data_IF_289563275738
#
_entry.id   IF_289563275738
#
_cell.length_a   1.000
_cell.length_b   1.000
_cell.length_c   1.000
_cell.angle_alpha   90.00
_cell.angle_beta   90.00
_cell.angle_gamma   90.00
#
_symmetry.space_group_name_H-M   'P 1'
#
loop_
_entity.id
_entity.type
_entity.pdbx_description
1 polymer ?
#
# COMPACT_ATOMS: atom_id res chain seq x y z
N UNK A 1 -3.34 -72.40 37.06
CA UNK A 1 -3.31 -71.61 38.42
C UNK A 1 -2.41 -70.01 37.73
N UNK A 2 -3.27 -69.01 37.96
CA UNK A 2 -2.52 -67.92 37.21
C UNK A 2 -2.66 -67.38 35.65
N UNK A 3 -3.58 -66.43 35.51
CA UNK A 3 -4.05 -65.07 34.99
C UNK A 3 -3.55 -64.35 34.72
N UNK A 4 -4.17 -64.27 33.78
CA UNK A 4 -4.14 -63.12 32.53
C UNK A 4 -4.52 -61.30 32.94
N UNK A 5 -3.42 -60.94 33.54
CA UNK A 5 -2.97 -59.58 33.99
C UNK A 5 -3.52 -58.20 32.21
N UNK A 6 -4.78 -57.73 32.62
CA UNK A 6 -4.71 -56.37 31.38
C UNK A 6 -3.99 -55.37 31.48
N UNK A 7 -3.32 -54.88 30.35
CA UNK A 7 -2.88 -53.82 30.63
C UNK A 7 -3.20 -53.20 29.79
N UNK A 8 -4.49 -51.80 29.95
CA UNK A 8 -5.07 -51.05 29.26
C UNK A 8 -3.86 -50.41 28.33
N UNK A 9 -4.52 -50.29 27.22
CA UNK A 9 -4.00 -48.77 25.96
C UNK A 9 -4.46 -47.69 26.15
N UNK A 10 -3.98 -46.79 26.82
CA UNK A 10 -3.79 -45.47 26.83
C UNK A 10 -4.40 -45.11 25.52
N UNK A 11 -5.76 -44.29 24.78
CA UNK A 11 -6.05 -44.16 23.90
C UNK A 11 -5.34 -42.82 23.63
N UNK A 12 -4.56 -42.55 22.45
CA UNK A 12 -4.07 -41.64 22.10
C UNK A 12 -5.44 -41.16 21.12
N UNK A 13 -5.76 -39.76 21.36
CA UNK A 13 -6.39 -39.11 21.02
C UNK A 13 -5.98 -38.81 19.72
N UNK A 14 -6.82 -39.36 18.72
CA UNK A 14 -6.54 -39.52 17.20
C UNK A 14 -6.96 -37.71 16.32
N UNK A 15 -6.12 -37.27 15.84
CA UNK A 15 -5.68 -35.86 15.41
C UNK A 15 -6.92 -35.63 14.27
N UNK A 16 -8.56 -34.76 14.81
CA UNK A 16 -9.23 -34.32 14.00
C UNK A 16 -8.71 -33.75 12.75
N UNK A 17 -8.72 -33.83 12.23
CA UNK A 17 -8.80 -32.93 10.97
C UNK A 17 -9.90 -31.86 10.56
N UNK A 18 -9.59 -30.71 10.08
CA UNK A 18 -10.84 -30.05 9.85
C UNK A 18 -10.90 -28.96 11.12
N UNK A 19 -10.15 -27.88 11.69
CA UNK A 19 -10.02 -26.82 12.16
C UNK A 19 -10.25 -25.91 10.69
N UNK A 20 -11.69 -25.58 10.62
CA UNK A 20 -11.70 -24.18 9.23
C UNK A 20 -10.75 -23.15 9.91
N UNK A 21 -10.82 -22.53 8.59
CA UNK A 21 -10.49 -21.31 8.79
C UNK A 21 -11.61 -20.04 8.94
N UNK A 22 -11.45 -19.39 10.66
CA UNK A 22 -12.41 -18.61 10.95
C UNK A 22 -12.82 -17.70 10.07
N UNK A 23 -13.48 -17.44 9.00
CA UNK A 23 -14.39 -16.77 7.64
C UNK A 23 -15.34 -16.45 8.69
N UNK A 24 -15.03 -14.98 9.21
CA UNK A 24 -15.94 -14.16 9.31
C UNK A 24 -15.94 -13.34 8.02
N UNK A 25 -17.15 -13.77 7.52
CA UNK A 25 -17.47 -13.59 5.98
C UNK A 25 -18.33 -12.21 6.31
N UNK A 26 -17.33 -11.13 5.91
CA UNK A 26 -17.89 -9.74 6.11
C UNK A 26 -19.16 -9.56 5.12
N UNK A 27 -20.05 -9.10 5.93
CA UNK A 27 -21.50 -8.93 5.56
C UNK A 27 -21.20 -8.82 3.95
N UNK A 28 -22.29 -8.81 2.78
CA UNK A 28 -21.96 -8.34 1.49
C UNK A 28 -22.41 -6.78 1.46
N UNK A 29 -21.53 -6.05 1.32
CA UNK A 29 -21.72 -4.87 0.89
C UNK A 29 -20.64 -3.99 1.77
N UNK A 30 -20.10 -4.81 2.61
CA UNK A 30 -18.68 -3.91 3.47
C UNK A 30 -17.60 -3.26 2.45
N UNK A 31 -17.49 -2.51 1.98
CA UNK A 31 -16.11 -2.37 1.51
C UNK A 31 -14.78 -2.79 2.32
N UNK A 32 -14.29 -3.96 1.73
CA UNK A 32 -12.85 -4.64 2.58
C UNK A 32 -11.65 -3.37 2.17
N UNK A 33 -11.02 -3.65 3.06
CA UNK A 33 -9.87 -2.59 3.33
C UNK A 33 -8.99 -3.09 1.64
N UNK A 34 -7.97 -2.83 1.51
CA UNK A 34 -6.97 -2.83 0.30
C UNK A 34 -5.76 -4.03 0.67
N UNK A 35 -5.59 -4.29 1.93
CA UNK A 35 -4.69 -4.95 3.12
C UNK A 35 -5.26 -6.24 3.38
N UNK A 36 -6.53 -6.50 3.14
CA UNK A 36 -7.81 -7.66 3.29
C UNK A 36 -7.82 -8.30 2.41
N UNK A 37 -8.20 -7.16 0.92
CA UNK A 37 -8.65 -7.93 -0.58
C UNK A 37 -7.44 -8.65 -1.03
N UNK A 38 -6.06 -8.38 -0.64
CA UNK A 38 -5.41 -9.19 -1.30
C UNK A 38 -4.56 -10.76 -0.01
N UNK A 39 -5.80 -10.43 0.99
CA UNK A 39 -6.02 -11.72 1.46
C UNK A 39 -7.24 -12.46 0.84
N UNK A 40 -7.33 -12.47 0.17
CA UNK A 40 -7.66 -13.54 -0.65
C UNK A 40 -7.00 -14.77 -1.40
N UNK A 41 -7.27 -15.86 -1.25
CA UNK A 41 -6.58 -16.77 -1.89
C UNK A 41 -6.94 -17.19 -3.28
N UNK A 42 -7.83 -16.45 -4.08
CA UNK A 42 -8.63 -16.37 -5.15
C UNK A 42 -8.00 -15.28 -6.07
N UNK A 43 -7.65 -14.23 -5.42
CA UNK A 43 -7.07 -12.92 -6.61
C UNK A 43 -5.98 -13.21 -6.46
N UNK A 44 -5.62 -13.80 -7.96
CA UNK A 44 -4.27 -13.86 -8.83
C UNK A 44 -4.39 -12.96 -9.77
N UNK A 45 -2.40 -12.46 -10.11
CA UNK A 45 -2.28 -11.45 -10.89
C UNK A 45 -2.33 -11.95 -12.27
N UNK A 46 -2.73 -13.17 -12.79
CA UNK A 46 -3.58 -13.71 -13.98
C UNK A 46 -4.73 -13.66 -14.41
N UNK A 47 -5.40 -13.43 -13.47
CA UNK A 47 -7.33 -13.49 -12.99
C UNK A 47 -7.87 -12.15 -14.36
N UNK A 48 -8.85 -11.92 -14.97
CA UNK A 48 -9.78 -10.88 -15.12
C UNK A 48 -10.01 -10.07 -14.07
N UNK A 49 -10.23 -10.41 -12.86
CA UNK A 49 -10.62 -10.11 -11.84
C UNK A 49 -9.74 -8.91 -10.89
N UNK A 50 -8.46 -8.76 -11.26
CA UNK A 50 -6.99 -8.26 -10.81
C UNK A 50 -7.22 -7.28 -11.26
N UNK A 51 -7.34 -7.16 -12.80
CA UNK A 51 -7.82 -5.62 -13.30
C UNK A 51 -8.65 -5.24 -13.11
N UNK A 52 -10.15 -5.41 -13.41
CA UNK A 52 -11.05 -4.97 -12.73
C UNK A 52 -10.89 -4.53 -10.89
N UNK A 53 -10.29 -5.27 -10.70
CA UNK A 53 -9.61 -5.03 -8.67
C UNK A 53 -8.37 -3.41 -8.72
N UNK A 54 -7.71 -3.67 -9.62
CA UNK A 54 -6.67 -2.62 -9.75
C UNK A 54 -7.46 -0.73 -10.46
N UNK A 55 -8.41 -0.87 -11.04
CA UNK A 55 -8.88 -0.02 -11.95
C UNK A 55 -10.31 0.62 -10.80
N UNK A 56 -11.09 -0.26 -10.20
CA UNK A 56 -12.36 0.10 -9.58
C UNK A 56 -11.82 0.81 -7.87
N UNK A 57 -11.72 2.54 -7.64
CA UNK A 57 -11.06 2.53 -6.43
C UNK A 57 -12.16 2.00 -5.47
N UNK A 58 -11.45 1.70 -4.11
CA UNK A 58 -12.40 0.73 -3.08
C UNK A 58 -12.79 2.17 -2.21
N UNK A 59 -11.94 2.91 -1.70
CA UNK A 59 -12.67 3.88 -1.22
C UNK A 59 -12.57 5.65 -1.82
N UNK A 60 -14.37 6.31 -1.12
CA UNK A 60 -14.05 7.69 -1.49
C UNK A 60 -12.96 8.15 -1.09
N UNK A 61 -12.11 8.96 -1.76
CA UNK A 61 -11.20 9.85 -1.33
C UNK A 61 -12.26 11.23 -1.15
N UNK A 62 -12.20 11.99 -0.05
CA UNK A 62 -12.34 13.12 0.60
C UNK A 62 -11.26 14.05 0.69
N UNK A 63 -11.80 15.67 0.22
CA UNK A 63 -10.85 16.30 0.67
C UNK A 63 -10.50 16.39 2.30
N UNK A 64 -9.57 16.65 2.09
CA UNK A 64 -8.69 16.82 3.91
C UNK A 64 -8.52 18.40 3.69
N UNK A 65 -9.54 19.95 4.61
CA UNK A 65 -8.87 20.88 4.39
C UNK A 65 -8.04 21.45 5.33
N UNK A 66 -8.15 20.35 6.57
CA UNK A 66 -6.60 20.31 7.55
C UNK A 66 -5.39 20.83 7.13
N UNK A 67 -4.17 21.37 7.53
CA UNK A 67 -3.02 21.34 6.86
C UNK A 67 -2.29 21.26 8.47
N UNK A 68 -1.50 20.49 8.32
CA UNK A 68 -0.51 20.49 9.19
C UNK A 68 0.86 21.20 9.74
N UNK A 69 0.45 22.35 9.15
CA UNK A 69 1.31 23.44 9.02
C UNK A 69 0.42 24.88 9.84
N UNK A 70 -0.09 24.24 11.15
CA UNK A 70 -0.29 24.91 12.61
C UNK A 70 0.75 25.75 13.53
N UNK A 71 2.02 25.62 12.83
CA UNK A 71 3.28 25.87 13.14
C UNK A 71 3.88 25.05 14.58
N UNK A 72 2.58 24.61 15.45
CA UNK A 72 2.94 23.82 16.33
C UNK A 72 3.35 22.23 16.05
N UNK A 73 2.49 21.51 15.35
CA UNK A 73 2.72 20.33 14.70
C UNK A 73 3.56 20.34 13.87
N UNK A 74 3.96 20.69 12.75
CA UNK A 74 4.87 21.12 12.03
C UNK A 74 6.14 21.70 12.81
N UNK A 75 6.31 22.45 13.49
CA UNK A 75 8.20 22.69 13.73
C UNK A 75 8.73 21.85 14.85
N UNK A 76 7.64 20.73 15.51
CA UNK A 76 8.22 19.65 16.30
C UNK A 76 8.43 18.20 14.81
N UNK A 77 8.21 18.31 13.79
CA UNK A 77 8.49 17.37 12.87
C UNK A 77 9.83 18.18 12.49
N UNK A 78 10.01 19.19 12.02
CA UNK A 78 10.93 19.75 11.58
C UNK A 78 12.35 19.84 12.56
N UNK A 79 11.74 20.61 13.69
CA UNK A 79 13.17 20.08 14.86
C UNK A 79 13.69 18.74 14.62
N UNK A 80 13.12 17.80 14.25
CA UNK A 80 13.53 16.18 14.73
C UNK A 80 14.04 15.93 13.05
N UNK A 81 13.46 16.34 12.04
CA UNK A 81 13.94 16.29 10.89
C UNK A 81 15.55 16.93 10.43
N UNK A 82 15.50 17.68 11.39
CA UNK A 82 16.93 17.97 11.08
C UNK A 82 17.94 17.67 11.05
N UNK A 83 17.95 16.73 12.68
CA UNK A 83 19.13 16.61 13.20
C UNK A 83 19.91 15.09 13.14
N UNK A 84 18.37 14.18 12.72
CA UNK A 84 18.31 12.85 12.44
C UNK A 84 17.40 12.47 11.49
N UNK A 85 16.63 12.77 10.65
CA UNK A 85 16.43 12.44 9.05
C UNK A 85 14.94 12.08 9.73
N UNK A 86 14.23 11.90 8.73
CA UNK A 86 12.66 11.72 8.96
C UNK A 86 12.08 10.20 9.13
N UNK A 87 13.12 9.45 9.27
CA UNK A 87 13.43 7.48 9.70
C UNK A 87 13.53 7.57 10.98
N UNK A 88 14.14 8.21 11.98
CA UNK A 88 14.36 7.92 13.35
C UNK A 88 13.34 8.10 14.31
N UNK A 89 14.08 6.91 15.24
CA UNK A 89 12.85 7.24 16.72
C UNK A 89 11.96 7.54 17.31
N UNK A 90 12.78 9.09 17.06
CA UNK A 90 12.39 11.02 17.71
C UNK A 90 11.32 11.06 17.02
N UNK A 91 11.36 10.35 15.27
CA UNK A 91 10.65 11.30 14.56
C UNK A 91 8.98 10.16 14.63
N UNK A 92 9.43 8.75 15.13
CA UNK A 92 8.44 7.90 15.64
C UNK A 92 7.82 8.66 16.99
N UNK A 93 8.37 8.70 17.77
CA UNK A 93 7.67 9.43 18.96
C UNK A 93 7.10 10.86 18.95
N UNK A 94 7.87 11.93 18.21
CA UNK A 94 6.95 12.96 17.93
C UNK A 94 5.56 13.10 16.96
N UNK A 95 5.68 11.88 16.53
CA UNK A 95 4.50 11.65 15.44
C UNK A 95 3.34 10.55 15.62
N UNK A 96 3.78 9.35 17.18
CA UNK A 96 3.05 9.38 18.09
C UNK A 96 2.33 9.86 18.51
N UNK A 97 3.02 10.90 19.56
CA UNK A 97 2.05 12.02 20.53
C UNK A 97 1.07 12.85 19.69
N UNK A 98 1.55 13.23 18.72
CA UNK A 98 0.56 14.41 17.28
C UNK A 98 -0.41 13.13 17.02
N UNK A 99 -0.24 11.80 17.10
CA UNK A 99 -1.72 11.14 16.64
C UNK A 99 -2.51 10.55 17.53
N UNK A 100 -1.72 11.29 18.87
CA UNK A 100 -2.89 10.86 20.36
C UNK A 100 -3.60 11.85 20.23
N UNK A 101 -3.62 13.26 19.96
CA UNK A 101 -4.32 14.40 20.13
C UNK A 101 -5.43 14.42 18.93
N UNK A 102 -6.34 14.16 19.59
CA UNK A 102 -7.69 14.23 18.72
C UNK A 102 -7.97 15.33 17.12
N UNK A 103 -7.09 16.53 17.53
CA UNK A 103 -7.23 17.34 15.95
C UNK A 103 -6.38 16.79 14.93
N UNK A 104 -5.38 15.51 15.35
CA UNK A 104 -4.38 15.17 14.27
C UNK A 104 -4.44 13.74 14.03
N UNK A 105 -5.70 13.09 14.90
CA UNK A 105 -5.72 11.54 15.09
C UNK A 105 -5.81 10.85 13.63
N UNK A 106 -6.54 11.48 12.90
CA UNK A 106 -6.72 10.80 11.20
C UNK A 106 -6.36 11.25 9.88
N UNK A 107 -4.83 12.73 10.18
CA UNK A 107 -4.23 13.31 9.49
C UNK A 107 -3.55 12.44 9.00
N UNK A 108 -3.34 11.98 7.43
CA UNK A 108 -2.50 11.36 6.39
C UNK A 108 -1.02 11.65 6.38
N UNK A 109 -1.03 12.60 6.59
CA UNK A 109 0.47 13.47 6.67
C UNK A 109 1.23 13.30 7.47
N UNK A 110 0.80 12.69 9.05
CA UNK A 110 1.49 12.19 9.99
C UNK A 110 1.88 11.32 9.84
N UNK A 111 1.02 10.23 9.22
CA UNK A 111 1.49 8.92 8.68
C UNK A 111 2.42 8.85 7.75
N UNK A 112 2.38 9.32 6.82
CA UNK A 112 3.62 9.43 5.66
C UNK A 112 4.84 9.95 6.69
N UNK A 113 5.29 10.65 8.11
CA UNK A 113 6.46 11.08 8.45
C UNK A 113 6.43 9.55 9.38
N UNK A 114 5.72 8.63 9.75
CA UNK A 114 5.30 7.85 10.73
C UNK A 114 5.93 6.37 9.73
N UNK A 115 5.13 6.07 9.01
CA UNK A 115 5.40 4.74 8.29
C UNK A 115 6.69 4.27 7.37
N UNK A 116 7.59 5.95 7.42
CA UNK A 116 8.75 5.17 7.19
C UNK A 116 10.07 4.62 8.28
N UNK A 117 9.67 5.42 9.36
CA UNK A 117 10.11 5.06 11.05
C UNK A 117 10.37 3.49 10.71
N UNK A 118 9.45 2.75 10.55
CA UNK A 118 8.76 1.26 10.36
C UNK A 118 9.36 0.69 9.17
N UNK A 119 10.13 1.15 7.95
CA UNK A 119 10.28 0.17 7.37
C UNK A 119 10.74 -0.84 7.12
N UNK A 120 9.94 -1.82 7.00
CA UNK A 120 10.50 -3.43 6.67
C UNK A 120 9.80 -4.37 7.98
N UNK A 121 9.46 -3.30 8.79
CA UNK A 121 8.88 -4.39 10.13
C UNK A 121 7.33 -4.62 9.82
N UNK A 122 6.62 -5.72 10.57
CA UNK A 122 5.24 -5.64 10.94
C UNK A 122 4.28 -4.78 11.02
N UNK A 123 4.91 -3.50 11.67
CA UNK A 123 4.65 -2.44 12.43
C UNK A 123 4.19 -2.03 10.95
N UNK A 124 5.12 -1.62 9.87
CA UNK A 124 4.75 -0.55 8.60
C UNK A 124 3.32 -1.01 8.41
N UNK A 125 3.06 -2.07 8.54
CA UNK A 125 1.62 -2.42 7.69
C UNK A 125 0.51 -2.37 8.15
N UNK A 126 0.98 -2.33 9.92
CA UNK A 126 -0.09 -1.88 10.55
C UNK A 126 -0.55 -0.55 10.62
N UNK A 127 0.21 0.37 10.81
CA UNK A 127 0.44 1.58 10.60
C UNK A 127 -0.27 1.95 9.33
N UNK A 128 0.14 1.69 8.25
CA UNK A 128 -0.55 1.72 6.83
C UNK A 128 -2.07 1.65 7.17
N UNK A 129 -2.33 0.19 7.32
CA UNK A 129 -3.59 -0.48 7.82
C UNK A 129 -4.52 0.74 8.44
N UNK A 130 -3.84 1.12 9.43
CA UNK A 130 -4.42 2.18 10.96
C UNK A 130 -4.88 3.39 10.07
N UNK A 131 -4.14 4.01 9.43
CA UNK A 131 -4.30 5.19 8.12
C UNK A 131 -4.99 5.22 7.69
N UNK A 132 -4.94 4.12 6.56
CA UNK A 132 -6.42 4.31 5.47
C UNK A 132 -7.52 3.75 6.24
N UNK A 133 -7.49 3.30 7.10
CA UNK A 133 -9.09 2.83 8.05
C UNK A 133 -9.58 4.58 8.77
N UNK A 134 -8.44 5.00 9.15
CA UNK A 134 -9.12 6.44 9.98
C UNK A 134 -8.78 7.46 9.16
N UNK A 135 -8.33 7.68 7.91
CA UNK A 135 -8.00 9.41 7.42
C UNK A 135 -9.09 9.38 6.43
N UNK A 136 -9.57 10.63 5.96
CA UNK A 136 -9.87 10.89 4.92
C UNK A 136 -9.52 10.88 3.82
N UNK A 137 -8.40 11.29 3.99
CA UNK A 137 -7.44 10.95 2.56
C UNK A 137 -6.28 10.24 2.42
N UNK A 138 -6.62 8.96 1.25
CA UNK A 138 -5.85 8.14 1.51
C UNK A 138 -4.81 7.76 0.17
N UNK A 139 -4.73 8.56 -0.72
CA UNK A 139 -3.65 8.25 -1.89
C UNK A 139 -2.16 8.10 -1.26
N UNK A 140 -1.81 9.09 -0.34
CA UNK A 140 -0.53 9.02 0.01
C UNK A 140 -0.38 8.14 0.79
N UNK A 141 -1.28 7.26 1.57
CA UNK A 141 -1.18 6.13 2.50
C UNK A 141 -1.12 4.43 1.72
N UNK A 142 -1.45 4.59 0.24
CA UNK A 142 -1.83 3.94 -0.80
C UNK A 142 -0.39 3.84 -1.41
N UNK A 143 0.20 4.97 -1.84
CA UNK A 143 1.43 4.69 -2.36
C UNK A 143 2.55 3.96 -1.30
N UNK A 144 2.60 4.45 -0.44
CA UNK A 144 3.04 3.62 0.91
C UNK A 144 2.97 2.20 1.13
N UNK A 145 1.44 1.89 1.23
CA UNK A 145 1.41 0.12 0.83
C UNK A 145 1.98 -0.09 -0.46
N UNK A 146 1.73 0.73 -1.60
CA UNK A 146 2.36 -0.16 -2.81
C UNK A 146 4.14 -0.28 -2.30
N UNK A 147 5.04 0.78 -2.21
CA UNK A 147 6.30 0.52 -1.48
C UNK A 147 6.58 -0.48 -0.89
N UNK A 148 5.82 -0.81 0.21
CA UNK A 148 5.75 -1.70 1.31
C UNK A 148 5.86 -3.15 0.45
N UNK A 149 4.87 -3.14 -0.50
CA UNK A 149 4.80 -4.71 -1.39
C UNK A 149 6.25 -4.70 -2.35
N UNK A 150 6.38 -3.63 -2.43
CA UNK A 150 7.48 -3.46 -3.93
C UNK A 150 8.57 -4.15 -2.88
N UNK A 151 9.23 -3.76 -1.88
CA UNK A 151 10.12 -4.42 -0.97
C UNK A 151 10.54 -5.89 -0.27
N UNK A 152 8.78 -6.11 -0.44
CA UNK A 152 8.56 -7.30 -0.31
C UNK A 152 8.58 -8.63 -1.10
N UNK A 153 8.11 -7.84 -2.52
CA UNK A 153 8.90 -8.92 -3.50
C UNK A 153 7.52 -9.23 -3.95
N UNK A 154 6.40 -8.25 -3.38
CA UNK A 154 4.60 -8.56 -3.73
C UNK A 154 4.55 -7.84 -5.29
N UNK A 155 5.21 -7.77 -6.37
CA UNK A 155 4.84 -7.21 -7.81
C UNK A 155 3.02 -6.25 -8.02
N UNK A 156 2.18 -7.26 -7.53
CA UNK A 156 0.64 -7.28 -8.19
C UNK A 156 0.86 -6.54 -7.42
N UNK A 157 -0.02 -6.56 -6.17
CA UNK A 157 0.18 -6.11 -5.05
C UNK A 157 0.53 -4.34 -4.86
N UNK A 158 2.05 -4.00 -5.45
CA UNK A 158 2.55 -2.85 -5.05
C UNK A 158 1.76 -2.27 -6.58
N UNK A 159 1.20 -2.65 -7.53
CA UNK A 159 1.05 -2.36 -8.59
C UNK A 159 -0.32 -2.25 -8.60
N UNK A 160 -1.44 -2.32 -7.74
CA UNK A 160 -2.68 -2.11 -7.39
C UNK A 160 -2.47 -1.41 -6.40
N UNK A 161 -1.95 -0.89 -5.56
CA UNK A 161 -1.42 0.05 -4.88
C UNK A 161 -1.45 1.70 -5.39
N UNK A 162 -0.15 1.42 -6.33
CA UNK A 162 -0.30 2.84 -7.31
C UNK A 162 -1.43 2.95 -7.61
N UNK A 163 -2.21 2.14 -8.38
CA UNK A 163 -3.16 2.73 -9.05
C UNK A 163 -4.32 3.01 -8.59
N UNK A 164 -4.49 2.14 -7.39
CA UNK A 164 -5.49 3.26 -6.71
C UNK A 164 -4.92 4.45 -6.03
N UNK A 165 -3.92 4.52 -5.49
CA UNK A 165 -3.30 5.82 -5.30
C UNK A 165 -3.47 6.86 -6.10
N UNK A 166 -2.81 6.54 -7.44
CA UNK A 166 -3.18 7.81 -8.79
C UNK A 166 -4.63 8.16 -8.56
N UNK A 167 -5.65 6.85 -9.27
CA UNK A 167 -6.97 7.19 -8.90
C UNK A 167 -7.52 7.99 -8.34
N UNK A 168 -7.15 7.58 -7.07
CA UNK A 168 -7.87 8.41 -5.77
C UNK A 168 -7.05 10.13 -5.96
N UNK A 169 -6.23 10.07 -5.81
CA UNK A 169 -5.17 11.51 -5.75
C UNK A 169 -5.95 12.30 -7.56
N UNK A 170 -6.54 11.70 -8.62
CA UNK A 170 -7.08 11.95 -9.70
C UNK A 170 -8.70 12.61 -9.34
N UNK A 171 -9.18 11.59 -8.27
CA UNK A 171 -10.24 11.95 -8.17
C UNK A 171 -10.61 12.87 -6.99
N UNK A 172 -9.48 13.97 -6.36
CA UNK A 172 -10.06 15.23 -5.71
C UNK A 172 -8.49 16.03 -6.50
N UNK A 173 -8.53 15.89 -7.75
CA UNK A 173 -7.92 17.23 -8.08
C UNK A 173 -6.25 17.10 -7.95
N UNK A 174 -5.61 16.58 -7.46
CA UNK A 174 -4.42 16.82 -6.68
C UNK A 174 -3.65 14.63 -7.76
N UNK A 175 -3.97 14.27 -9.05
CA UNK A 175 -3.40 13.87 -9.75
C UNK A 175 -1.87 14.22 -10.19
N UNK A 176 -1.26 15.35 -10.31
CA UNK A 176 -0.26 15.76 -11.00
C UNK A 176 1.21 15.94 -9.35
N UNK A 177 0.70 15.71 -8.58
CA UNK A 177 1.52 15.88 -7.32
C UNK A 177 1.43 14.07 -6.41
N UNK A 178 0.83 13.28 -7.33
CA UNK A 178 1.26 11.93 -6.90
C UNK A 178 2.27 11.21 -7.45
N UNK A 179 2.92 11.17 -5.83
CA UNK A 179 4.58 10.42 -6.42
C UNK A 179 4.47 8.75 -6.52
N UNK A 180 3.12 8.16 -6.64
CA UNK A 180 2.84 6.91 -7.08
C UNK A 180 3.28 6.71 -8.87
N UNK A 181 3.21 7.84 -9.58
CA UNK A 181 3.54 8.35 -10.66
C UNK A 181 4.64 7.98 -10.80
N UNK A 182 5.61 8.13 -10.27
CA UNK A 182 7.03 7.95 -10.70
C UNK A 182 7.27 6.41 -10.43
N UNK A 183 6.79 5.45 -9.88
CA UNK A 183 6.67 4.15 -9.63
C UNK A 183 5.64 3.18 -10.77
N UNK A 184 4.76 3.94 -11.35
CA UNK A 184 3.91 3.59 -12.69
C UNK A 184 5.12 4.15 -13.91
N UNK A 185 5.72 5.26 -13.93
CA UNK A 185 6.30 5.41 -14.63
C UNK A 185 7.57 4.35 -15.00
N UNK A 186 8.13 3.80 -14.12
CA UNK A 186 9.72 3.05 -13.64
C UNK A 186 8.83 1.70 -14.13
N UNK A 187 7.77 1.01 -13.44
CA UNK A 187 7.04 -0.18 -14.11
C UNK A 187 6.67 -0.32 -15.71
N UNK A 188 6.26 0.82 -15.94
CA UNK A 188 5.63 0.64 -17.45
C UNK A 188 7.36 0.64 -18.32
N UNK A 189 8.07 1.35 -17.98
CA UNK A 189 9.71 1.15 -18.84
C UNK A 189 10.17 -0.36 -18.57
N UNK A 190 10.22 -0.89 -17.44
CA UNK A 190 10.70 -2.12 -17.19
C UNK A 190 9.99 -3.03 -17.93
N UNK A 191 8.68 -2.93 -18.31
CA UNK A 191 7.69 -3.84 -18.39
C UNK A 191 7.38 -3.68 -20.49
N UNK A 192 7.79 -2.51 -20.73
CA UNK A 192 7.64 -2.10 -22.11
C UNK A 192 6.63 -1.15 -22.48
N UNK A 193 5.90 -1.06 -21.81
CA UNK A 193 4.93 -0.04 -21.98
C UNK A 193 5.27 1.51 -21.85
N UNK A 194 5.83 1.78 -23.22
CA UNK A 194 6.21 3.23 -23.50
C UNK A 194 4.95 4.29 -23.66
N UNK A 195 3.71 3.42 -24.23
CA UNK A 195 2.68 4.37 -24.59
C UNK A 195 2.65 5.26 -22.80
N UNK A 196 2.40 4.32 -22.03
CA UNK A 196 1.59 4.33 -20.75
C UNK A 196 2.59 5.29 -19.69
N UNK A 197 3.86 4.89 -20.23
CA UNK A 197 4.78 5.76 -19.36
C UNK A 197 5.10 7.23 -19.88
N UNK A 198 4.97 7.59 -20.89
CA UNK A 198 4.44 8.68 -21.84
C UNK A 198 3.56 9.45 -21.04
N UNK A 199 2.31 9.09 -21.18
CA UNK A 199 1.16 9.14 -20.39
C UNK A 199 0.84 9.90 -18.63
N UNK A 200 1.78 8.76 -18.20
CA UNK A 200 1.95 8.95 -17.09
C UNK A 200 3.31 10.15 -16.62
N UNK A 201 4.12 10.24 -17.27
CA UNK A 201 4.92 11.67 -17.79
C UNK A 201 4.35 12.73 -17.56
N UNK A 202 3.82 12.91 -18.36
CA UNK A 202 2.78 14.09 -18.96
C UNK A 202 2.19 14.54 -18.01
N UNK A 203 1.35 13.26 -17.04
CA UNK A 203 0.72 13.64 -16.40
C UNK A 203 0.88 14.08 -14.79
N UNK A 204 2.27 13.79 -14.53
CA UNK A 204 2.82 14.39 -13.39
C UNK A 204 3.94 15.07 -13.60
N UNK A 205 3.84 15.94 -14.93
CA UNK A 205 4.12 17.30 -15.18
C UNK A 205 5.93 16.95 -15.34
N UNK A 206 6.45 15.49 -15.53
CA UNK A 206 7.59 15.37 -15.20
C UNK A 206 8.25 15.34 -16.70
N UNK A 207 7.72 15.69 -17.86
CA UNK A 207 7.86 15.78 -19.13
C UNK A 207 9.45 17.00 -18.97
N UNK A 208 9.15 18.26 -18.59
CA UNK A 208 9.74 19.34 -18.26
C UNK A 208 10.71 19.53 -16.63
N UNK A 209 10.11 18.24 -16.16
CA UNK A 209 11.42 18.14 -14.61
C UNK A 209 11.57 16.57 -14.03
N UNK A 210 12.76 16.06 -14.29
CA UNK A 210 13.15 14.95 -13.69
C UNK A 210 13.52 14.52 -12.61
N UNK A 211 12.81 15.89 -11.57
CA UNK A 211 13.61 15.72 -10.14
C UNK A 211 12.75 14.74 -9.68
N UNK A 212 12.28 14.19 -10.19
CA UNK A 212 11.14 12.77 -9.40
C UNK A 212 11.66 11.61 -10.32
N UNK A 213 12.48 11.10 -10.44
CA UNK A 213 13.22 9.75 -10.64
C UNK A 213 13.26 8.99 -9.28
N UNK A 214 13.31 7.72 -9.33
CA UNK A 214 13.27 6.44 -8.54
C UNK A 214 14.85 6.57 -7.78
N UNK A 215 14.97 6.54 -6.80
CA UNK A 215 16.26 6.09 -6.24
C UNK A 215 16.72 4.86 -6.46
N UNK A 216 18.11 4.68 -6.87
CA UNK A 216 18.67 3.31 -7.20
C UNK A 216 17.90 2.18 -6.38
N UNK A 217 17.59 2.38 -5.09
CA UNK A 217 17.39 1.08 -4.51
C UNK A 217 16.06 0.82 -5.29
N UNK A 218 14.50 1.71 -5.34
CA UNK A 218 13.24 1.46 -5.85
C UNK A 218 13.18 1.58 -7.09
N UNK A 219 14.72 1.40 -7.81
CA UNK A 219 14.73 1.51 -9.64
C UNK A 219 15.05 -0.33 -9.58
N UNK A 220 16.15 -0.47 -8.73
CA UNK A 220 16.42 -2.08 -8.60
C UNK A 220 15.52 -2.90 -8.35
N UNK A 221 15.00 -2.37 -7.37
CA UNK A 221 13.83 -3.51 -6.70
C UNK A 221 12.71 -3.36 -8.09
N UNK A 222 12.13 -2.39 -8.47
CA UNK A 222 11.23 -2.26 -9.56
C UNK A 222 11.71 -3.34 -10.99
N UNK A 223 12.79 -2.88 -11.61
CA UNK A 223 13.63 -3.74 -12.71
C UNK A 223 13.57 -5.39 -12.07
N UNK A 224 13.75 -5.75 -10.78
CA UNK A 224 14.04 -7.33 -10.43
C UNK A 224 11.87 -7.92 -10.16
N UNK A 225 11.64 -7.34 -9.21
CA UNK A 225 10.04 -7.67 -9.17
C UNK A 225 9.98 -7.67 -10.52
N UNK A 226 9.59 -6.76 -11.35
CA UNK A 226 8.78 -6.32 -12.59
C UNK A 226 9.23 -7.02 -14.06
N UNK A 227 10.30 -8.03 -13.37
CA UNK A 227 11.20 -8.28 -14.81
C UNK A 227 9.91 -9.03 -15.66
N UNK A 228 8.92 -10.47 -15.41
CA UNK A 228 8.60 -11.15 -16.22
C UNK A 228 6.94 -10.70 -15.44
N UNK A 229 5.91 -9.60 -16.20
CA UNK A 229 5.18 -9.09 -15.67
C UNK A 229 3.75 -9.91 -16.30
N UNK A 230 2.65 -10.11 -15.59
CA UNK A 230 1.58 -10.78 -16.16
C UNK A 230 1.04 -10.30 -17.19
N UNK A 231 0.58 -10.70 -18.13
CA UNK A 231 -1.05 -10.24 -18.86
C UNK A 231 -1.58 -9.30 -18.58
N UNK A 232 -1.92 -9.73 -17.21
CA UNK A 232 -3.14 -8.88 -16.73
C UNK A 232 -2.36 -7.61 -15.99
N UNK A 233 -1.44 -7.95 -15.46
CA UNK A 233 -0.43 -6.21 -14.96
C UNK A 233 -0.10 -5.38 -15.90
N UNK A 234 0.00 -6.14 -17.40
CA UNK A 234 0.31 -5.22 -18.36
C UNK A 234 -1.15 -4.52 -18.78
N UNK A 235 -1.83 -4.77 -18.87
CA UNK A 235 -3.05 -4.49 -19.05
C UNK A 235 -3.39 -3.41 -18.13
N UNK A 236 -3.05 -3.61 -16.67
CA UNK A 236 -3.90 -2.77 -15.72
C UNK A 236 -3.21 -1.15 -16.25
N UNK A 237 -1.51 -1.27 -16.54
CA UNK A 237 -0.96 -0.15 -17.12
C UNK A 237 -1.55 0.64 -18.49
N UNK A 238 -1.80 -0.43 -19.01
CA UNK A 238 -2.36 0.21 -20.51
C UNK A 238 -3.68 0.97 -20.27
N UNK A 239 -5.12 0.16 -19.73
CA UNK A 239 -6.28 0.54 -19.23
C UNK A 239 -6.18 2.21 -18.03
N UNK A 240 -5.28 2.03 -16.98
CA UNK A 240 -4.55 3.02 -16.36
C UNK A 240 -4.42 3.89 -17.30
N UNK A 241 -3.83 4.16 -17.81
CA UNK A 241 -3.03 5.48 -18.78
C UNK A 241 -4.14 5.81 -19.62
N UNK A 242 -4.68 5.00 -20.68
CA UNK A 242 -5.89 5.27 -21.31
C UNK A 242 -6.89 5.90 -20.31
N UNK A 243 -7.22 5.75 -19.09
CA UNK A 243 -8.40 6.88 -18.08
C UNK A 243 -7.82 7.60 -17.54
N UNK A 244 -6.55 8.50 -17.77
CA UNK A 244 -5.77 9.37 -17.80
C UNK A 244 -5.40 10.48 -18.71
N UNK A 245 -5.56 9.67 -19.92
CA UNK A 245 -5.45 10.99 -20.97
C UNK A 245 -7.04 10.83 -21.66
N UNK A 246 -7.35 10.65 -21.10
CA UNK A 246 -8.66 10.54 -21.68
C UNK A 246 -9.81 11.46 -20.34
#
# INVERSE_FOLDING_TARGET
>A
MFGFFKRSRANTPRRAPNSAPDTRSTPPGTPRWPLELWRRPDLRADDPEYVAACLTPTFPEEPETRVLNDGYALNRIIEVAKFDGSTSPEMAEVVTELLADPRYTDLDALYSWLVPVYRGTKRELELIGQGLRSCPRKYALLDLAGTAMLRRGRSAEALYYWAHAVANAESVGKGPQASAYTFLIAVANTTGRRNAAKVFRARANQDDRPEMVLDDEHTYLVEKVFRQPTKAMRQVLDTLAQRISG
#
